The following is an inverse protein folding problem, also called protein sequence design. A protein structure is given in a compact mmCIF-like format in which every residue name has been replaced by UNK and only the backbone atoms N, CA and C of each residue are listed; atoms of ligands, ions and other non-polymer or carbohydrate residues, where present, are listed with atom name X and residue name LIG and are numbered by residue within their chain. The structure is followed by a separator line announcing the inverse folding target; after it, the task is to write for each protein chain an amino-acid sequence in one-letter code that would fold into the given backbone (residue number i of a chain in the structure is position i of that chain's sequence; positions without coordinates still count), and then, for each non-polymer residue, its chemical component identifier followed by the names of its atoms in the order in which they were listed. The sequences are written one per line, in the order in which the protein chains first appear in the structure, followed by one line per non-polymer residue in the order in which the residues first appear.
data_IF_985842658045
#
_entry.id   IF_985842658045
#
_cell.length_a   1.000
_cell.length_b   1.000
_cell.length_c   1.000
_cell.angle_alpha   90.00
_cell.angle_beta   90.00
_cell.angle_gamma   90.00
#
_symmetry.space_group_name_H-M   'P 1'
#
loop_
_entity.id
_entity.type
_entity.pdbx_description
1 polymer ?
#
# COMPACT_ATOMS: atom_id res chain seq x y z
N UNK A 1 -7.55 -14.16 31.54
CA UNK A 1 -7.75 -12.77 31.06
C UNK A 1 -7.54 -12.85 30.06
N UNK A 2 -9.13 -12.84 28.81
CA UNK A 2 -8.85 -12.84 27.56
C UNK A 2 -8.28 -11.75 27.14
N UNK A 3 -7.00 -11.82 26.04
CA UNK A 3 -7.19 -10.51 25.92
C UNK A 3 -8.08 -9.82 24.65
N UNK A 4 -8.27 -8.71 24.93
CA UNK A 4 -9.50 -8.32 23.99
C UNK A 4 -8.21 -8.48 22.71
N UNK A 5 -9.29 -9.11 21.43
CA UNK A 5 -8.13 -9.43 20.64
C UNK A 5 -8.51 -8.16 19.31
N UNK A 6 -7.35 -7.57 18.83
CA UNK A 6 -7.08 -6.35 18.11
C UNK A 6 -8.07 -6.11 17.13
N UNK A 7 -9.37 -6.19 17.00
CA UNK A 7 -10.38 -5.47 16.12
C UNK A 7 -10.17 -4.59 15.53
N UNK A 8 -9.86 -3.17 16.39
CA UNK A 8 -9.22 -2.09 16.25
C UNK A 8 -7.89 -1.91 15.27
N UNK A 9 -7.10 -2.84 15.34
CA UNK A 9 -5.84 -2.94 14.46
C UNK A 9 -6.09 -3.63 13.29
N UNK A 10 -7.16 -4.47 13.16
CA UNK A 10 -7.57 -5.32 11.70
C UNK A 10 -8.23 -4.11 11.24
N UNK A 11 -9.28 -3.72 11.85
CA UNK A 11 -10.12 -2.38 11.03
C UNK A 11 -9.21 -1.15 10.60
N UNK A 12 -8.20 -1.16 11.14
CA UNK A 12 -7.31 -0.15 10.55
C UNK A 12 -6.55 -0.33 9.32
N UNK A 13 -6.25 -1.84 9.34
CA UNK A 13 -5.25 -2.53 8.32
C UNK A 13 -6.33 -2.54 6.84
N UNK A 14 -7.64 -2.96 7.42
CA UNK A 14 -8.24 -2.60 5.99
C UNK A 14 -8.78 -1.22 5.96
N UNK A 15 -8.62 -0.39 6.53
CA UNK A 15 -8.32 1.15 5.64
C UNK A 15 -7.15 1.05 5.11
N UNK A 16 -6.31 0.50 5.74
CA UNK A 16 -4.88 1.01 5.15
C UNK A 16 -4.77 0.33 3.70
N UNK A 17 -5.47 -0.56 3.62
CA UNK A 17 -5.92 -1.62 2.21
C UNK A 17 -6.73 -0.93 1.53
N UNK A 18 -8.13 -0.32 1.46
CA UNK A 18 -8.57 0.24 0.54
C UNK A 18 -8.04 1.53 0.17
N UNK A 19 -7.50 2.41 1.35
CA UNK A 19 -6.68 3.38 0.51
C UNK A 19 -5.60 3.00 -0.56
N UNK A 20 -4.83 1.94 -0.14
CA UNK A 20 -3.68 1.50 -0.86
C UNK A 20 -4.36 1.22 -2.19
N UNK A 21 -5.68 0.67 -2.74
CA UNK A 21 -6.49 0.57 -3.52
C UNK A 21 -6.76 1.60 -4.75
N UNK A 22 -7.23 2.96 -3.82
CA UNK A 22 -7.70 3.97 -3.92
C UNK A 22 -6.40 4.78 -4.39
N UNK A 23 -5.74 4.81 -3.76
CA UNK A 23 -4.29 5.51 -4.45
C UNK A 23 -3.81 4.76 -5.80
N UNK A 24 -3.40 3.18 -5.84
CA UNK A 24 -3.42 2.78 -7.36
C UNK A 24 -3.96 3.24 -7.85
N UNK A 25 -5.16 3.37 -7.82
CA UNK A 25 -6.11 4.10 -8.65
C UNK A 25 -6.21 4.83 -9.35
N UNK A 26 -5.50 6.00 -8.29
CA UNK A 26 -5.39 7.56 -9.01
C UNK A 26 -3.98 7.63 -9.64
N UNK A 27 -3.02 6.75 -9.28
CA UNK A 27 -1.92 6.55 -10.63
C UNK A 27 -1.93 6.15 -12.02
N UNK A 28 -2.31 6.91 -13.06
CA UNK A 28 -2.98 6.99 -14.54
C UNK A 28 -1.58 6.51 -15.20
N UNK A 29 -0.61 6.77 -14.58
CA UNK A 29 0.72 6.41 -15.03
C UNK A 29 0.95 5.09 -14.59
N UNK A 30 0.89 4.35 -13.93
CA UNK A 30 1.17 2.49 -13.81
C UNK A 30 0.49 1.78 -14.64
N UNK A 31 1.23 1.28 -15.47
CA UNK A 31 0.41 0.12 -15.89
C UNK A 31 -0.38 -0.99 -15.59
N UNK A 32 -1.36 -1.92 -15.92
CA UNK A 32 -1.72 -3.15 -15.18
C UNK A 32 -0.59 -4.22 -14.44
N UNK A 33 1.10 -4.12 -14.98
CA UNK A 33 2.05 -5.29 -14.76
C UNK A 33 2.39 -4.11 -13.84
N UNK A 34 2.76 -3.06 -13.39
CA UNK A 34 3.31 -2.24 -12.37
C UNK A 34 2.51 -2.40 -11.42
N UNK A 35 0.72 -2.27 -11.39
CA UNK A 35 0.00 -2.56 -10.40
C UNK A 35 0.46 -3.70 -9.74
N UNK A 36 0.50 -4.91 -10.49
CA UNK A 36 0.66 -5.96 -9.96
C UNK A 36 1.87 -6.24 -9.02
N UNK A 37 2.98 -5.88 -9.80
CA UNK A 37 3.91 -5.36 -9.21
C UNK A 37 4.36 -4.85 -7.53
N UNK A 38 3.74 -3.73 -7.63
CA UNK A 38 3.49 -3.40 -6.14
C UNK A 38 2.24 -3.53 -5.50
N UNK A 39 1.72 -4.18 -6.34
CA UNK A 39 0.40 -4.56 -4.77
C UNK A 39 1.39 -6.44 -4.53
N UNK A 40 1.57 -6.95 -5.17
CA UNK A 40 2.43 -8.56 -4.61
C UNK A 40 3.37 -7.50 -3.74
N UNK A 41 4.59 -6.81 -3.83
CA UNK A 41 5.39 -6.26 -3.04
C UNK A 41 4.94 -5.81 -1.69
N UNK A 42 4.06 -4.92 -1.83
CA UNK A 42 3.69 -3.73 -0.33
C UNK A 42 1.85 -4.68 0.38
N UNK A 43 1.64 -5.73 -0.63
CA UNK A 43 0.44 -6.73 0.17
C UNK A 43 1.58 -7.59 1.07
N UNK A 44 2.37 -8.34 0.60
CA UNK A 44 3.16 -9.08 1.31
C UNK A 44 4.21 -8.03 2.53
N UNK A 45 3.93 -6.87 3.02
CA UNK A 45 4.55 -6.34 3.80
C UNK A 45 3.90 -5.03 4.45
N UNK A 46 3.37 -5.04 5.63
CA UNK A 46 1.89 -3.88 6.42
C UNK A 46 2.61 -3.22 7.02
N UNK A 47 3.79 -2.99 7.16
CA UNK A 47 4.82 -1.56 7.20
C UNK A 47 4.63 -1.32 6.28
N UNK A 48 5.11 -1.43 5.01
CA UNK A 48 5.59 -1.19 3.45
C UNK A 48 4.34 -0.41 2.81
N UNK A 49 3.46 -1.03 3.21
CA UNK A 49 1.79 -0.64 2.52
C UNK A 49 1.49 0.68 3.98
N UNK A 50 1.78 0.57 4.80
CA UNK A 50 1.45 1.54 5.95
C UNK A 50 2.06 2.74 5.42
N UNK A 51 3.12 2.76 5.20
CA UNK A 51 4.44 3.47 4.89
C UNK A 51 4.15 4.31 3.33
N UNK A 52 3.30 3.35 2.58
CA UNK A 52 3.21 3.65 1.33
C UNK A 52 2.23 4.59 0.83
N UNK A 53 0.92 4.42 1.61
CA UNK A 53 -0.27 5.22 1.70
C UNK A 53 -0.25 6.41 2.49
N UNK A 54 0.91 6.68 3.71
CA UNK A 54 0.63 7.56 4.48
C UNK A 54 2.19 8.85 3.60
N UNK A 55 2.71 8.13 2.54
CA UNK A 55 4.04 8.69 1.62
C UNK A 55 3.25 10.00 0.71
N UNK A 56 3.68 11.04 0.63
CA UNK A 56 3.06 12.48 -0.27
C UNK A 56 3.08 12.30 -1.76
N UNK A 57 2.61 12.54 -2.36
CA UNK A 57 1.84 12.10 -3.47
C UNK A 57 3.31 12.34 -4.38
N UNK A 58 3.95 12.73 -4.33
CA UNK A 58 5.27 13.44 -5.07
C UNK A 58 6.66 12.25 -4.58
N UNK A 59 6.91 12.05 -3.40
CA UNK A 59 7.57 10.90 -3.07
C UNK A 59 7.46 9.09 -3.65
N UNK A 60 5.55 9.44 -3.45
CA UNK A 60 5.00 8.07 -4.06
C UNK A 60 6.18 7.47 -5.44
N UNK A 61 5.60 8.72 -6.23
CA UNK A 61 6.35 8.27 -7.31
C UNK A 61 7.55 7.78 -7.86
N UNK A 62 8.82 8.77 -7.06
CA UNK A 62 10.15 8.30 -6.82
C UNK A 62 10.00 6.51 -6.47
N UNK A 63 9.31 6.17 -5.60
CA UNK A 63 9.20 4.78 -4.68
C UNK A 63 8.76 3.72 -5.50
N UNK A 64 7.70 4.44 -6.52
CA UNK A 64 7.26 3.24 -7.31
C UNK A 64 8.51 3.05 -8.66
N UNK A 65 8.69 4.29 -9.09
CA UNK A 65 10.01 4.65 -10.08
C UNK A 65 10.95 3.27 -9.47
N UNK A 66 12.13 3.47 -8.25
CA UNK A 66 12.63 2.49 -7.75
C UNK A 66 12.05 1.16 -7.66
N UNK A 67 10.95 0.69 -6.98
CA UNK A 67 10.54 -0.18 -7.20
C UNK A 67 9.66 -1.52 -8.39
N UNK A 68 9.86 -0.64 -9.13
CA UNK A 68 9.15 -0.89 -10.94
C UNK A 68 10.99 -0.99 -11.28
N UNK A 69 11.77 -0.42 -11.20
CA UNK A 69 13.12 -1.13 -11.74
C UNK A 69 13.84 -2.62 -11.53
N UNK A 70 13.21 -3.08 -12.32
CA UNK A 70 13.70 -4.43 -12.95
C UNK A 70 14.51 -4.18 -14.18
#
# INVERSE_FOLDING_TARGET
MIAEWPARALANENNVLMEFFHILREMPELTSLDRAVLQRHLLSRMDELRGFVLMPKDEREGFCRVLLRN
#
